data_IF_929342494349
#
_entry.id   IF_929342494349
#
_cell.length_a   1.000
_cell.length_b   1.000
_cell.length_c   1.000
_cell.angle_alpha   90.00
_cell.angle_beta   90.00
_cell.angle_gamma   90.00
#
_symmetry.space_group_name_H-M   'P 1'
#
loop_
_entity.id
_entity.type
_entity.pdbx_description
1 polymer ?
#
# COMPACT_ATOMS: atom_id res chain seq x y z
N UNK A 1 -37.27 13.44 -70.89
CA UNK A 1 -37.29 14.59 -70.41
C UNK A 1 -35.84 14.68 -69.49
N UNK A 2 -34.81 15.23 -70.16
CA UNK A 2 -33.84 15.39 -69.56
C UNK A 2 -33.55 16.68 -68.36
N UNK A 3 -34.00 16.06 -66.69
CA UNK A 3 -33.51 17.00 -66.33
C UNK A 3 -32.46 18.22 -66.56
N UNK A 4 -32.64 19.13 -66.24
CA UNK A 4 -31.07 20.31 -66.56
C UNK A 4 -30.26 19.90 -65.23
N UNK A 5 -29.05 19.99 -65.59
CA UNK A 5 -27.88 20.29 -65.38
C UNK A 5 -27.94 20.74 -63.50
N UNK A 6 -28.53 21.90 -63.52
CA UNK A 6 -28.54 22.47 -62.56
C UNK A 6 -29.02 21.74 -61.24
N UNK A 7 -30.71 20.93 -61.07
CA UNK A 7 -30.91 19.83 -60.71
C UNK A 7 -29.64 18.68 -60.06
N UNK A 8 -28.70 18.26 -60.81
CA UNK A 8 -27.81 16.94 -60.66
C UNK A 8 -27.03 17.22 -59.58
N UNK A 9 -26.07 18.51 -59.48
CA UNK A 9 -24.71 19.18 -58.60
C UNK A 9 -25.10 18.75 -56.74
N UNK A 10 -26.65 18.94 -56.73
CA UNK A 10 -26.96 18.12 -55.43
C UNK A 10 -26.76 17.28 -55.14
N UNK A 11 -27.21 16.31 -55.62
CA UNK A 11 -27.17 14.62 -56.24
C UNK A 11 -25.97 14.33 -55.92
N UNK A 12 -24.94 14.92 -56.67
CA UNK A 12 -23.58 14.38 -56.76
C UNK A 12 -22.97 14.93 -55.37
N UNK A 13 -23.10 16.44 -55.33
CA UNK A 13 -22.54 16.13 -54.16
C UNK A 13 -23.15 15.60 -52.75
N UNK A 14 -24.03 15.08 -52.92
CA UNK A 14 -24.90 14.11 -51.36
C UNK A 14 -24.34 12.77 -51.75
N UNK A 15 -24.15 12.79 -52.63
CA UNK A 15 -22.84 11.14 -53.42
C UNK A 15 -22.02 10.95 -52.59
N UNK A 16 -21.10 12.11 -52.94
CA UNK A 16 -19.55 12.47 -52.67
C UNK A 16 -19.23 12.63 -51.03
N UNK A 17 -20.16 13.01 -50.37
CA UNK A 17 -20.15 13.31 -49.11
C UNK A 17 -20.81 11.72 -48.34
N UNK A 18 -21.29 11.06 -48.99
CA UNK A 18 -21.45 9.46 -48.49
C UNK A 18 -20.54 8.61 -48.32
N UNK A 19 -20.10 8.67 -49.62
CA UNK A 19 -18.63 7.78 -49.71
C UNK A 19 -17.79 8.22 -49.40
N UNK A 20 -17.29 9.89 -48.60
CA UNK A 20 -16.53 10.04 -47.86
C UNK A 20 -16.66 9.71 -46.47
N UNK A 21 -18.63 9.65 -46.22
CA UNK A 21 -18.83 9.12 -44.74
C UNK A 21 -18.28 7.41 -44.80
N UNK A 22 -18.53 6.69 -45.34
CA UNK A 22 -18.61 5.51 -45.94
C UNK A 22 -17.20 5.23 -45.60
N UNK A 23 -16.02 5.60 -46.66
CA UNK A 23 -14.72 5.74 -46.21
C UNK A 23 -14.08 6.10 -45.03
N UNK A 24 -14.58 7.36 -44.32
CA UNK A 24 -14.29 7.48 -42.86
C UNK A 24 -14.31 6.67 -41.89
N UNK A 25 -15.65 5.50 -42.38
CA UNK A 25 -16.33 4.76 -41.20
C UNK A 25 -15.87 3.24 -41.45
N UNK A 26 -15.62 3.11 -42.95
CA UNK A 26 -14.33 2.10 -43.00
C UNK A 26 -13.29 1.96 -42.39
N UNK A 27 -12.49 3.27 -42.06
CA UNK A 27 -10.85 3.43 -41.89
C UNK A 27 -10.86 3.43 -40.66
N UNK A 28 -12.27 4.13 -40.00
CA UNK A 28 -12.38 4.27 -38.21
C UNK A 28 -12.61 2.86 -37.70
N UNK A 29 -13.21 1.97 -38.64
CA UNK A 29 -13.35 0.33 -38.24
C UNK A 29 -12.28 -0.56 -38.48
N UNK A 30 -11.34 -0.22 -39.44
CA UNK A 30 -9.68 -0.51 -39.46
C UNK A 30 -9.03 -0.32 -38.19
N UNK A 31 -9.20 0.95 -37.95
CA UNK A 31 -8.25 1.49 -36.89
C UNK A 31 -8.80 0.57 -35.30
N UNK A 32 -10.18 0.68 -35.46
CA UNK A 32 -10.77 -0.44 -34.05
C UNK A 32 -10.17 -1.72 -33.70
N UNK A 33 -9.93 -2.33 -34.91
CA UNK A 33 -9.58 -3.69 -34.86
C UNK A 33 -7.86 -3.62 -35.29
N UNK A 34 -6.80 -2.46 -35.64
CA UNK A 34 -5.73 -2.78 -35.13
C UNK A 34 -5.59 -2.48 -33.86
N UNK A 35 -6.44 -1.37 -33.46
CA UNK A 35 -6.10 -1.34 -31.44
C UNK A 35 -6.60 -2.66 -31.06
N UNK A 36 -7.23 -2.66 -31.32
CA UNK A 36 -7.70 -4.12 -30.78
C UNK A 36 -7.24 -5.31 -30.46
N UNK A 37 -6.29 -5.64 -32.11
CA UNK A 37 -5.10 -6.19 -31.90
C UNK A 37 -3.96 -6.60 -31.38
N UNK A 38 -3.68 -4.73 -31.22
CA UNK A 38 -2.48 -4.51 -30.66
C UNK A 38 -2.87 -4.84 -28.93
N UNK A 39 -4.03 -4.34 -29.10
CA UNK A 39 -4.24 -4.60 -27.18
C UNK A 39 -4.05 -6.08 -27.05
N UNK A 40 -4.60 -7.31 -27.61
CA UNK A 40 -5.10 -8.55 -27.57
C UNK A 40 -3.10 -8.78 -27.43
N UNK A 41 -2.25 -8.56 -28.18
CA UNK A 41 -0.89 -8.91 -28.62
C UNK A 41 0.14 -8.23 -27.36
N UNK A 42 -0.25 -7.20 -26.51
CA UNK A 42 0.36 -6.34 -25.48
C UNK A 42 -0.10 -6.76 -24.13
N UNK A 43 -1.61 -7.93 -23.88
CA UNK A 43 -1.90 -8.36 -23.05
C UNK A 43 -1.37 -10.17 -23.12
N UNK A 44 -1.17 -10.67 -24.32
CA UNK A 44 -1.23 -11.75 -24.33
C UNK A 44 0.66 -12.65 -23.44
N UNK A 45 0.81 -11.71 -23.17
CA UNK A 45 2.10 -12.22 -22.56
C UNK A 45 2.33 -11.86 -21.00
N UNK A 46 1.45 -11.57 -20.62
CA UNK A 46 1.14 -11.16 -18.90
C UNK A 46 0.16 -11.57 -18.42
N UNK A 47 -1.04 -12.01 -19.27
CA UNK A 47 -2.48 -12.24 -18.92
C UNK A 47 -3.73 -12.74 -20.44
N UNK A 48 -4.73 -12.45 -19.80
CA UNK A 48 -5.67 -12.70 -21.02
C UNK A 48 -7.00 -11.55 -20.51
N UNK A 49 -8.29 -11.57 -21.54
CA UNK A 49 -9.80 -10.90 -20.87
C UNK A 49 -10.43 -11.84 -22.27
N UNK A 50 -11.28 -12.13 -22.11
CA UNK A 50 -12.58 -12.81 -22.78
C UNK A 50 -13.10 -12.15 -23.58
N UNK A 51 -12.97 -10.45 -23.62
CA UNK A 51 -13.35 -9.90 -24.09
C UNK A 51 -12.61 -8.41 -24.28
N UNK A 52 -11.86 -7.73 -25.90
CA UNK A 52 -11.56 -6.65 -25.99
C UNK A 52 -12.64 -5.73 -26.79
N UNK A 53 -13.12 -4.53 -26.05
CA UNK A 53 -13.91 -3.77 -26.96
C UNK A 53 -13.21 -2.67 -27.18
N UNK A 54 -12.92 -2.17 -28.66
CA UNK A 54 -12.55 -0.33 -28.56
C UNK A 54 -13.88 0.63 -29.20
N UNK A 55 -13.84 1.72 -28.62
CA UNK A 55 -15.12 2.47 -28.65
C UNK A 55 -15.15 2.74 -30.09
N UNK A 56 -16.32 3.37 -30.79
CA UNK A 56 -16.31 3.90 -31.82
C UNK A 56 -15.86 4.99 -32.43
N UNK A 57 -15.33 5.45 -31.58
CA UNK A 57 -14.70 6.63 -32.06
C UNK A 57 -13.02 6.66 -31.36
N UNK A 58 -12.76 5.51 -30.93
CA UNK A 58 -11.46 4.97 -30.27
C UNK A 58 -11.12 6.14 -28.88
N UNK A 59 -12.36 6.65 -28.38
CA UNK A 59 -11.79 7.11 -26.96
C UNK A 59 -11.61 6.41 -25.78
N UNK A 60 -12.17 5.51 -26.06
CA UNK A 60 -12.04 4.23 -25.00
C UNK A 60 -11.45 2.92 -25.35
N UNK A 61 -10.69 1.88 -24.60
CA UNK A 61 -10.51 0.51 -24.70
C UNK A 61 -10.96 -0.23 -23.81
N UNK A 62 -12.15 -1.11 -23.58
CA UNK A 62 -12.32 -1.56 -22.21
C UNK A 62 -11.96 -3.38 -22.85
N UNK A 63 -11.58 -3.97 -21.26
CA UNK A 63 -11.23 -5.36 -21.23
C UNK A 63 -12.31 -5.59 -20.43
N UNK A 64 -12.54 -7.18 -20.99
CA UNK A 64 -13.64 -7.63 -19.93
C UNK A 64 -13.28 -8.71 -19.56
N UNK A 65 -13.45 -9.22 -17.91
CA UNK A 65 -12.66 -10.71 -17.21
C UNK A 65 -11.43 -10.47 -17.37
N UNK A 66 -10.80 -9.62 -17.16
CA UNK A 66 -9.34 -9.54 -17.13
C UNK A 66 -8.78 -10.04 -16.17
N UNK A 67 -7.93 -11.21 -16.44
CA UNK A 67 -6.63 -12.37 -15.42
C UNK A 67 -5.13 -11.92 -15.90
N UNK A 68 -4.80 -11.56 -15.12
CA UNK A 68 -2.95 -11.85 -15.02
C UNK A 68 -2.10 -12.48 -14.43
N UNK A 69 -1.35 -13.62 -15.44
CA UNK A 69 -0.72 -14.38 -15.02
C UNK A 69 0.48 -14.20 -14.05
N UNK A 70 0.30 -15.01 -12.86
CA UNK A 70 1.46 -15.00 -11.79
C UNK A 70 2.80 -15.15 -11.88
N UNK A 71 3.50 -14.99 -11.58
CA UNK A 71 5.02 -15.50 -11.62
C UNK A 71 4.70 -16.54 -10.78
N UNK A 72 6.09 -17.37 -10.67
CA UNK A 72 6.32 -18.67 -10.04
C UNK A 72 6.14 -17.84 -8.62
N UNK A 73 5.74 -19.04 -7.98
CA UNK A 73 5.71 -19.06 -6.56
C UNK A 73 4.95 -17.87 -6.03
N UNK A 74 3.79 -17.71 -7.02
CA UNK A 74 3.10 -16.52 -6.07
C UNK A 74 1.92 -17.68 -5.03
N UNK A 75 1.11 -16.83 -4.61
CA UNK A 75 0.14 -17.24 -3.49
C UNK A 75 -1.05 -17.26 -4.12
N UNK A 76 -1.34 -17.23 -5.67
CA UNK A 76 -2.89 -17.21 -5.91
C UNK A 76 -2.58 -17.54 -7.04
N UNK A 77 -3.60 -17.95 -7.61
CA UNK A 77 -4.04 -17.91 -9.04
C UNK A 77 -3.71 -17.17 -10.16
N UNK A 78 -3.84 -15.82 -9.50
CA UNK A 78 -3.69 -14.80 -10.56
C UNK A 78 -2.92 -12.99 -9.87
N UNK A 79 -2.46 -12.88 -10.74
CA UNK A 79 -1.92 -11.34 -9.93
C UNK A 79 -2.92 -10.13 -9.78
N UNK A 80 -3.49 -9.99 -10.67
CA UNK A 80 -5.09 -9.63 -10.61
C UNK A 80 -6.05 -10.19 -11.51
N UNK A 81 -6.81 -10.04 -11.06
CA UNK A 81 -8.36 -10.47 -11.55
C UNK A 81 -9.29 -9.19 -11.78
N UNK A 82 -10.03 -8.69 -13.00
CA UNK A 82 -10.79 -7.77 -12.58
C UNK A 82 -11.98 -7.80 -14.09
N UNK A 83 -13.26 -7.84 -13.65
CA UNK A 83 -14.18 -8.00 -14.34
C UNK A 83 -14.16 -6.40 -15.41
N UNK A 84 -13.88 -6.07 -15.39
CA UNK A 84 -13.60 -4.35 -16.25
C UNK A 84 -12.29 -3.59 -15.77
N UNK A 85 -11.39 -3.79 -16.97
CA UNK A 85 -10.65 -3.05 -16.88
C UNK A 85 -10.77 -1.49 -18.30
N UNK A 86 -10.60 -0.37 -17.83
CA UNK A 86 -11.11 0.64 -19.07
C UNK A 86 -10.13 1.54 -19.35
N UNK A 87 -9.50 2.17 -20.84
CA UNK A 87 -8.57 2.48 -20.90
C UNK A 87 -8.68 3.47 -21.84
N UNK A 88 -8.86 4.78 -21.25
CA UNK A 88 -8.89 6.61 -22.22
C UNK A 88 -7.55 6.91 -22.70
N UNK A 89 -7.27 6.69 -24.03
CA UNK A 89 -5.85 7.29 -24.51
C UNK A 89 -6.32 8.82 -24.54
N UNK A 90 -5.54 9.62 -24.91
CA UNK A 90 -4.94 10.48 -25.92
C UNK A 90 -4.77 10.75 -26.85
N UNK A 91 -5.91 10.76 -27.70
CA UNK A 91 -6.11 11.26 -29.14
C UNK A 91 -5.12 11.49 -29.97
N UNK A 92 -4.63 12.76 -29.62
CA UNK A 92 -4.09 13.77 -30.26
C UNK A 92 -2.89 13.60 -29.93
N UNK A 93 -2.48 12.83 -28.91
CA UNK A 93 -1.52 12.73 -28.17
C UNK A 93 -0.50 11.45 -29.20
N UNK A 94 -1.89 10.36 -29.73
CA UNK A 94 -1.13 9.28 -30.52
C UNK A 94 -0.90 9.91 -31.90
N UNK A 95 -1.52 10.79 -32.21
CA UNK A 95 -1.51 11.34 -34.00
C UNK A 95 -0.09 11.94 -33.52
N UNK A 96 0.64 12.35 -32.42
CA UNK A 96 1.61 13.25 -33.03
C UNK A 96 2.87 11.98 -32.20
N UNK A 97 2.18 10.73 -31.99
CA UNK A 97 3.00 9.62 -31.63
C UNK A 97 3.79 9.76 -30.30
N UNK A 98 3.01 10.21 -29.29
CA UNK A 98 2.70 10.29 -27.79
C UNK A 98 2.21 9.00 -27.34
N UNK A 99 2.69 8.93 -26.48
CA UNK A 99 1.99 7.37 -25.50
C UNK A 99 1.62 8.19 -23.92
N UNK A 100 -0.14 8.85 -24.30
CA UNK A 100 -0.62 9.39 -23.22
C UNK A 100 -2.01 8.83 -23.11
N UNK A 101 -1.62 7.96 -21.61
CA UNK A 101 -3.30 7.51 -21.50
C UNK A 101 -3.93 8.71 -20.14
N UNK A 102 -5.18 9.26 -20.39
CA UNK A 102 -5.38 9.67 -19.61
C UNK A 102 -6.60 9.17 -18.38
N UNK A 103 -6.97 8.00 -18.72
CA UNK A 103 -7.27 7.19 -17.50
C UNK A 103 -7.15 5.75 -17.84
N UNK A 104 -7.00 5.11 -16.80
CA UNK A 104 -6.82 3.35 -16.57
C UNK A 104 -7.86 2.86 -15.22
N UNK A 105 -9.01 2.87 -15.69
CA UNK A 105 -10.60 2.08 -14.14
C UNK A 105 -10.01 0.58 -14.46
N UNK A 106 -10.00 0.45 -13.08
CA UNK A 106 -9.63 -1.30 -12.77
C UNK A 106 -10.77 -1.40 -11.60
N UNK A 107 -12.33 -2.43 -12.15
CA UNK A 107 -13.53 -2.37 -11.68
C UNK A 107 -13.59 -3.63 -11.09
N UNK A 108 -13.67 -3.77 -9.82
CA UNK A 108 -14.62 -5.48 -9.75
C UNK A 108 -13.32 -6.05 -9.49
N UNK A 109 -11.87 -5.92 -8.95
CA UNK A 109 -11.10 -6.32 -8.89
C UNK A 109 -10.41 -7.26 -7.94
N UNK A 110 -9.66 -8.09 -7.77
CA UNK A 110 -8.99 -9.04 -6.69
C UNK A 110 -7.39 -8.62 -7.03
N UNK A 111 -6.94 -7.83 -6.35
CA UNK A 111 -5.20 -7.94 -6.96
C UNK A 111 -4.67 -8.41 -5.91
N UNK A 112 -3.47 -9.29 -6.10
CA UNK A 112 -2.81 -10.17 -4.72
C UNK A 112 -1.39 -9.10 -4.97
N UNK A 113 -0.97 -8.36 -3.92
CA UNK A 113 0.12 -7.99 -3.35
C UNK A 113 1.28 -8.89 -2.22
N UNK A 114 2.53 -8.73 -2.90
CA UNK A 114 3.27 -10.30 -1.77
C UNK A 114 4.37 -9.28 -1.60
N UNK A 115 5.12 -9.25 -0.10
CA UNK A 115 5.73 -8.93 0.41
C UNK A 115 6.69 -10.31 0.91
N UNK A 116 7.93 -9.97 -0.22
CA UNK A 116 9.04 -10.82 0.01
C UNK A 116 9.96 -10.98 1.41
N UNK A 117 10.57 -12.40 1.45
CA UNK A 117 11.63 -11.83 3.09
C UNK A 117 12.73 -11.07 3.19
N UNK A 118 13.15 -10.74 1.80
CA UNK A 118 13.65 -9.77 1.24
C UNK A 118 13.45 -8.33 1.81
N UNK A 119 11.89 -8.16 2.53
CA UNK A 119 11.09 -6.91 2.64
C UNK A 119 10.76 -6.26 1.21
N UNK A 120 10.94 -6.97 -0.04
CA UNK A 120 10.87 -6.15 -1.45
C UNK A 120 8.96 -6.89 -1.84
N UNK A 121 8.47 -5.37 -1.88
CA UNK A 121 7.18 -5.49 -2.23
C UNK A 121 6.53 -5.78 -4.05
N UNK A 122 6.23 -6.57 -4.16
CA UNK A 122 5.54 -7.40 -5.69
C UNK A 122 4.18 -7.01 -5.41
N UNK A 123 4.43 -5.98 -6.91
CA UNK A 123 2.45 -5.82 -7.21
C UNK A 123 3.01 -5.96 -9.03
N UNK A 124 2.21 -6.77 -9.94
CA UNK A 124 2.06 -6.72 -11.07
C UNK A 124 3.68 -7.32 -11.62
N UNK A 125 4.69 -7.91 -11.11
CA UNK A 125 5.77 -8.64 -11.12
C UNK A 125 5.73 -8.60 -12.77
N UNK A 126 5.16 -9.62 -13.37
CA UNK A 126 4.96 -9.76 -15.26
C UNK A 126 4.87 -8.50 -15.85
N UNK A 127 3.80 -7.65 -15.39
CA UNK A 127 3.81 -6.35 -16.03
C UNK A 127 4.49 -5.74 -16.15
N UNK A 128 4.78 -5.10 -14.71
CA UNK A 128 6.39 -4.47 -14.63
C UNK A 128 7.74 -5.32 -15.54
N UNK A 129 8.06 -6.40 -15.63
CA UNK A 129 8.52 -6.99 -16.85
C UNK A 129 8.44 -7.01 -18.57
N UNK A 130 7.11 -7.25 -18.33
CA UNK A 130 6.86 -6.58 -19.73
C UNK A 130 7.21 -5.29 -20.21
N UNK A 131 7.08 -4.53 -19.25
CA UNK A 131 6.84 -2.55 -19.77
C UNK A 131 8.37 -2.41 -20.11
N UNK A 132 9.25 -3.52 -19.39
CA UNK A 132 11.11 -2.92 -19.23
C UNK A 132 11.76 -4.10 -20.07
N UNK A 133 10.82 -5.08 -20.87
CA UNK A 133 11.48 -5.53 -21.39
C UNK A 133 11.23 -5.03 -23.33
N UNK A 134 9.86 -4.44 -23.23
CA UNK A 134 9.66 -3.77 -24.30
C UNK A 134 10.59 -2.51 -24.31
N UNK A 135 11.22 -2.00 -23.56
CA UNK A 135 11.76 -0.87 -23.69
C UNK A 135 13.52 -1.31 -24.26
N UNK A 136 14.05 -2.55 -23.80
CA UNK A 136 14.98 -3.33 -24.17
C UNK A 136 15.18 -3.41 -25.26
N UNK A 137 14.17 -4.43 -25.86
CA UNK A 137 14.02 -4.91 -27.54
C UNK A 137 14.04 -3.54 -28.62
N UNK A 138 13.67 -2.55 -27.91
CA UNK A 138 13.68 -0.60 -28.99
C UNK A 138 14.82 -0.53 -29.12
N UNK A 139 16.11 -0.94 -28.25
CA UNK A 139 17.45 -0.40 -27.89
C UNK A 139 18.97 -1.20 -28.86
N UNK A 140 17.82 -2.78 -28.69
CA UNK A 140 18.91 -3.55 -29.68
C UNK A 140 18.61 -3.47 -31.18
N UNK A 141 17.13 -2.51 -31.34
CA UNK A 141 16.92 -2.86 -33.01
C UNK A 141 17.78 -1.63 -33.95
N UNK A 142 17.90 -0.38 -33.63
CA UNK A 142 18.58 0.36 -33.96
C UNK A 142 19.66 0.33 -34.91
N UNK A 143 19.20 -0.92 -35.62
CA UNK A 143 20.47 -1.53 -37.11
C UNK A 143 19.26 -1.17 -38.09
N UNK A 144 18.43 -1.14 -38.30
CA UNK A 144 17.59 -1.35 -40.23
C UNK A 144 16.22 -0.28 -39.47
N UNK A 145 16.25 0.53 -40.44
CA UNK A 145 15.01 1.55 -40.69
C UNK A 145 14.17 1.11 -41.20
N UNK A 146 12.92 1.18 -40.61
CA UNK A 146 11.15 1.27 -41.01
C UNK A 146 10.40 1.16 -39.91
N UNK A 147 9.60 2.25 -39.61
CA UNK A 147 8.15 1.79 -38.84
C UNK A 147 8.16 1.67 -37.44
N UNK A 148 7.48 2.68 -36.52
CA UNK A 148 7.53 2.91 -35.58
C UNK A 148 7.47 2.17 -34.12
N UNK A 149 9.02 2.84 -33.67
CA UNK A 149 9.10 2.54 -32.16
C UNK A 149 8.21 3.40 -31.88
N UNK A 150 7.28 3.03 -30.61
CA UNK A 150 7.02 3.28 -29.31
C UNK A 150 7.81 4.31 -28.68
N UNK A 151 6.76 5.86 -28.19
CA UNK A 151 7.66 6.56 -27.49
C UNK A 151 8.81 6.21 -26.52
N UNK A 152 9.88 6.80 -26.02
CA UNK A 152 10.45 6.03 -24.73
C UNK A 152 9.76 6.94 -23.90
N UNK A 153 9.29 7.95 -23.92
CA UNK A 153 7.95 8.43 -22.63
C UNK A 153 6.51 7.98 -22.74
N UNK A 154 6.28 7.25 -21.52
CA UNK A 154 4.55 7.50 -21.45
C UNK A 154 4.31 8.00 -20.27
N UNK A 155 3.42 8.57 -20.31
CA UNK A 155 2.53 9.58 -19.51
C UNK A 155 0.80 8.84 -19.29
N UNK A 156 0.82 8.33 -18.03
CA UNK A 156 -0.57 8.18 -17.38
C UNK A 156 -1.37 9.35 -16.30
N UNK A 157 -2.13 9.76 -16.49
CA UNK A 157 -2.39 10.81 -15.98
C UNK A 157 -3.42 9.98 -14.45
N UNK A 158 -3.96 9.59 -14.44
CA UNK A 158 -4.79 8.72 -13.82
C UNK A 158 -5.23 7.39 -13.96
N UNK A 159 -4.76 6.52 -12.37
CA UNK A 159 -4.66 5.28 -12.48
C UNK A 159 -6.27 5.19 -11.32
N UNK A 160 -7.44 4.55 -11.47
CA UNK A 160 -8.02 4.11 -10.54
C UNK A 160 -8.49 2.57 -10.36
N UNK A 161 -8.62 2.10 -8.79
CA UNK A 161 -8.94 0.80 -8.57
C UNK A 161 -10.39 1.20 -7.94
N UNK A 162 -11.31 0.47 -8.15
CA UNK A 162 -12.98 0.69 -7.72
C UNK A 162 -13.72 -0.72 -7.47
N UNK A 163 -14.32 -0.76 -6.22
CA UNK A 163 -14.70 -2.05 -5.81
C UNK A 163 -14.35 -3.54 -5.81
N UNK A 164 -12.97 -3.32 -5.14
CA UNK A 164 -12.20 -4.49 -5.03
C UNK A 164 -11.70 -5.22 -4.29
N UNK A 165 -10.97 -6.01 -3.80
CA UNK A 165 -10.35 -6.53 -2.99
C UNK A 165 -8.64 -6.46 -2.73
N UNK A 166 -8.08 -5.91 -2.32
CA UNK A 166 -6.36 -6.39 -2.31
C UNK A 166 -5.75 -7.08 -1.52
N UNK A 167 -5.68 -8.50 -1.65
CA UNK A 167 -4.81 -9.47 -0.71
C UNK A 167 -3.25 -9.53 -0.78
N UNK A 168 -3.01 -8.79 0.22
CA UNK A 168 -1.43 -8.14 0.60
C UNK A 168 -1.31 -9.73 1.06
N UNK A 169 -0.02 -10.12 0.77
CA UNK A 169 0.49 -11.69 1.56
C UNK A 169 2.27 -11.29 2.22
N UNK A 170 2.28 -11.35 3.17
CA UNK A 170 4.10 -11.13 3.75
C UNK A 170 4.52 -12.34 4.11
N UNK A 171 5.62 -12.81 3.81
CA UNK A 171 6.80 -13.74 3.64
C UNK A 171 7.73 -13.54 4.60
N UNK A 172 7.97 -11.86 5.03
CA UNK A 172 8.63 -11.31 6.04
C UNK A 172 8.46 -11.85 7.35
N UNK A 173 7.00 -12.36 7.66
CA UNK A 173 6.33 -12.43 8.99
C UNK A 173 5.95 -13.67 9.31
N UNK A 174 5.80 -14.47 8.00
CA UNK A 174 5.67 -15.94 8.44
C UNK A 174 5.83 -17.21 7.11
N UNK A 175 5.50 -18.24 7.75
CA UNK A 175 5.81 -18.92 6.13
C UNK A 175 5.10 -20.25 6.60
N UNK A 176 3.66 -20.02 6.33
CA UNK A 176 3.13 -19.40 5.27
C UNK A 176 2.94 -17.80 5.16
N UNK A 177 2.84 -17.45 3.89
CA UNK A 177 3.07 -16.19 3.95
C UNK A 177 1.24 -15.64 5.03
N UNK A 178 2.11 -14.52 5.47
CA UNK A 178 0.72 -14.02 6.05
C UNK A 178 -0.45 -13.15 5.11
N UNK A 179 -1.69 -13.46 5.11
CA UNK A 179 -2.46 -12.88 4.20
C UNK A 179 -3.67 -11.87 4.92
N UNK A 180 -3.73 -10.52 4.47
CA UNK A 180 -4.24 -9.45 5.13
C UNK A 180 -5.26 -9.33 3.92
N UNK A 181 -6.45 -9.02 4.31
CA UNK A 181 -7.36 -8.84 3.19
C UNK A 181 -7.88 -7.20 3.02
N UNK A 182 -8.08 -6.28 2.40
CA UNK A 182 -8.29 -5.38 2.24
C UNK A 182 -9.40 -5.26 1.04
N UNK A 183 -10.94 -5.51 1.22
CA UNK A 183 -11.89 -5.16 0.68
C UNK A 183 -12.86 -4.00 0.32
N UNK A 184 -13.80 -4.11 -0.15
CA UNK A 184 -14.40 -2.84 -0.43
C UNK A 184 -13.25 -1.68 -0.61
N UNK A 185 -11.84 -2.07 -1.40
CA UNK A 185 -10.82 -1.34 -1.77
C UNK A 185 -11.20 -0.12 -3.41
N UNK A 186 -10.84 1.17 -2.81
CA UNK A 186 -11.08 2.39 -3.71
C UNK A 186 -8.86 2.54 -3.93
N UNK A 187 -8.62 2.57 -4.98
CA UNK A 187 -7.18 3.38 -4.51
C UNK A 187 -7.33 4.32 -6.23
N UNK A 188 -6.56 5.46 -6.21
CA UNK A 188 -6.04 5.63 -7.38
C UNK A 188 -4.41 6.60 -7.30
N UNK A 189 -3.82 6.72 -8.17
CA UNK A 189 -2.83 6.79 -8.89
C UNK A 189 -2.28 7.80 -9.35
N UNK A 190 -2.06 8.93 -9.25
CA UNK A 190 -1.80 10.17 -10.17
C UNK A 190 -0.51 10.63 -10.58
N UNK A 191 -0.42 10.93 -12.00
CA UNK A 191 0.84 11.85 -12.33
C UNK A 191 1.74 10.72 -12.38
N UNK A 192 1.89 9.10 -13.27
CA UNK A 192 2.65 8.18 -13.61
C UNK A 192 3.58 8.61 -15.02
N UNK A 193 4.63 9.05 -14.60
CA UNK A 193 5.64 9.73 -15.82
C UNK A 193 6.87 8.34 -16.31
N UNK A 194 6.44 7.46 -16.62
CA UNK A 194 7.47 6.50 -17.51
C UNK A 194 8.98 6.32 -18.44
N UNK A 195 10.20 5.73 -18.04
CA UNK A 195 10.03 4.89 -17.17
C UNK A 195 11.20 5.79 -15.88
N UNK A 196 11.32 7.00 -15.64
CA UNK A 196 11.87 7.80 -15.06
C UNK A 196 11.41 7.73 -13.76
N UNK A 197 9.62 7.29 -13.67
CA UNK A 197 9.21 8.13 -12.24
C UNK A 197 10.12 9.03 -10.86
N UNK A 198 10.55 9.73 -11.60
CA UNK A 198 11.12 11.05 -10.95
C UNK A 198 10.15 12.34 -10.49
N UNK A 199 9.12 12.32 -11.29
CA UNK A 199 8.53 13.33 -10.81
C UNK A 199 7.28 12.65 -9.48
N UNK A 200 6.70 13.43 -8.99
CA UNK A 200 5.80 13.45 -8.02
C UNK A 200 4.27 12.51 -8.28
N UNK A 201 4.44 11.47 -7.56
CA UNK A 201 3.11 10.50 -8.00
C UNK A 201 2.13 10.59 -6.66
N UNK A 202 1.11 11.36 -7.33
CA UNK A 202 -0.20 10.88 -5.82
C UNK A 202 -0.70 9.61 -5.63
N UNK A 203 -0.91 8.82 -4.58
CA UNK A 203 -1.55 7.62 -4.39
C UNK A 203 -2.53 7.85 -3.10
N UNK A 204 -3.45 7.34 -3.36
CA UNK A 204 -4.79 7.22 -2.19
C UNK A 204 -5.19 5.95 -1.96
N UNK A 205 -5.55 5.32 -1.06
CA UNK A 205 -5.91 3.77 -1.09
C UNK A 205 -6.98 4.28 0.43
N UNK A 206 -8.55 3.44 -0.28
CA UNK A 206 -9.61 3.30 1.22
C UNK A 206 -9.61 2.41 1.10
N UNK A 207 -10.21 1.28 2.45
CA UNK A 207 -11.08 0.19 1.97
C UNK A 207 -11.03 -0.27 3.53
N UNK A 208 -11.86 -1.54 3.57
CA UNK A 208 -11.85 -2.21 4.85
C UNK A 208 -11.45 -3.66 5.14
N UNK A 209 -10.67 -3.27 6.59
CA UNK A 209 -9.27 -4.59 6.43
C UNK A 209 -10.41 -5.65 7.57
N UNK A 210 -10.21 -6.82 6.50
CA UNK A 210 -11.34 -7.84 6.96
C UNK A 210 -10.08 -8.62 8.43
N UNK A 211 -11.12 -8.35 9.50
CA UNK A 211 -10.36 -9.49 10.65
C UNK A 211 -11.31 -10.63 11.03
N UNK A 212 -10.78 -10.95 11.90
CA UNK A 212 -11.54 -12.84 11.88
C UNK A 212 -13.15 -12.64 13.03
N UNK A 213 -13.01 -11.16 14.02
CA UNK A 213 -14.29 -10.61 14.72
C UNK A 213 -14.58 -9.80 14.22
N UNK A 214 -13.85 -8.37 13.58
CA UNK A 214 -14.22 -7.34 13.44
C UNK A 214 -13.55 -6.94 12.39
N UNK A 215 -14.40 -5.93 11.27
CA UNK A 215 -13.82 -5.24 9.55
C UNK A 215 -13.59 -3.89 10.32
N UNK A 216 -12.63 -3.84 10.30
CA UNK A 216 -11.54 -2.43 10.18
C UNK A 216 -11.49 -1.37 9.13
N UNK A 217 -11.33 -0.18 9.13
CA UNK A 217 -11.24 0.65 8.59
C UNK A 217 -9.51 1.18 8.23
N UNK A 218 -8.81 0.85 6.52
CA UNK A 218 -7.45 1.67 6.50
C UNK A 218 -7.88 2.69 5.79
N UNK A 219 -6.92 4.12 5.75
CA UNK A 219 -6.56 4.79 5.07
C UNK A 219 -5.18 4.91 4.26
N UNK A 220 -4.71 5.47 3.16
CA UNK A 220 -3.41 5.90 2.93
C UNK A 220 -3.43 6.22 1.51
N UNK A 221 -2.81 7.68 2.09
CA UNK A 221 -2.77 8.82 0.99
C UNK A 221 -1.53 9.64 1.21
N UNK A 222 -1.16 10.66 -0.15
CA UNK A 222 0.19 10.99 -0.35
C UNK A 222 0.60 11.33 -1.73
N UNK A 223 2.26 11.44 -1.44
CA UNK A 223 2.80 11.18 -2.34
C UNK A 223 4.14 10.80 -2.27
N UNK A 224 4.62 10.28 -3.54
CA UNK A 224 6.10 9.72 -3.48
C UNK A 224 6.75 9.85 -4.98
N UNK A 225 7.76 10.25 -4.69
CA UNK A 225 8.80 9.67 -6.07
C UNK A 225 9.46 8.65 -5.80
N UNK A 226 9.00 7.28 -7.10
CA UNK A 226 9.10 6.12 -7.20
C UNK A 226 11.06 5.99 -7.32
N UNK A 227 11.37 7.00 -7.81
CA UNK A 227 12.80 6.55 -8.08
C UNK A 227 13.69 7.01 -6.88
N UNK A 228 13.63 8.20 -6.65
CA UNK A 228 14.49 9.11 -5.44
C UNK A 228 13.75 8.38 -3.78
N UNK A 229 12.33 7.49 -3.71
CA UNK A 229 11.76 6.97 -2.58
C UNK A 229 11.77 8.11 -1.76
N UNK A 230 11.67 9.48 -1.99
CA UNK A 230 11.26 11.09 -1.26
C UNK A 230 9.68 10.77 -1.94
N UNK A 231 8.81 10.82 -0.27
CA UNK A 231 7.32 10.91 0.12
C UNK A 231 7.24 11.35 1.05
N UNK A 232 6.04 11.61 1.07
CA UNK A 232 5.31 12.32 2.16
C UNK A 232 3.85 11.37 2.42
N UNK A 233 3.30 10.38 3.62
CA UNK A 233 2.63 9.78 3.43
C UNK A 233 1.87 9.68 4.56
N UNK A 234 0.72 9.45 4.50
CA UNK A 234 -0.27 9.29 6.17
C UNK A 234 -1.32 7.85 5.50
N UNK A 235 -1.22 7.40 6.86
CA UNK A 235 -1.77 6.03 6.72
C UNK A 235 -2.72 6.30 8.13
N UNK A 236 -4.10 5.58 8.08
CA UNK A 236 -4.85 5.73 9.19
C UNK A 236 -5.37 3.89 9.26
N UNK A 237 -5.67 3.36 10.69
CA UNK A 237 -6.62 2.56 11.23
C UNK A 237 -7.38 2.59 12.06
N UNK A 238 -8.20 1.90 11.61
CA UNK A 238 -9.25 2.21 13.00
C UNK A 238 -10.57 1.06 13.21
N UNK A 239 -10.06 0.28 14.06
CA UNK A 239 -10.94 -0.87 14.57
C UNK A 239 -10.32 -2.02 13.84
N UNK A 240 -9.18 -2.11 13.65
CA UNK A 240 -8.85 -3.43 12.87
C UNK A 240 -8.48 -4.36 14.14
N UNK A 241 -8.76 -5.59 14.05
CA UNK A 241 -8.51 -6.75 15.22
C UNK A 241 -7.06 -6.90 15.14
N UNK A 242 -6.50 -6.46 16.57
CA UNK A 242 -4.90 -7.17 16.94
C UNK A 242 -4.83 -8.43 16.19
N UNK A 243 -5.46 -9.51 16.11
CA UNK A 243 -5.24 -10.50 15.36
C UNK A 243 -5.07 -10.54 14.16
N UNK A 244 -5.25 -9.57 13.18
CA UNK A 244 -5.11 -9.26 11.97
C UNK A 244 -3.62 -8.90 11.33
N UNK A 245 -3.11 -8.10 12.04
CA UNK A 245 -1.52 -7.54 13.02
C UNK A 245 -0.49 -8.17 13.50
N UNK A 246 -0.95 -8.79 14.21
CA UNK A 246 -0.75 -10.19 15.44
C UNK A 246 1.19 -10.53 15.13
N UNK A 247 1.26 -10.54 13.95
CA UNK A 247 3.08 -11.75 12.86
C UNK A 247 3.81 -9.67 13.24
N UNK A 248 3.24 -8.86 13.07
CA UNK A 248 3.73 -7.75 13.02
C UNK A 248 4.14 -7.26 14.73
N UNK A 249 3.99 -7.60 15.39
CA UNK A 249 3.67 -6.51 16.80
C UNK A 249 4.25 -8.30 17.52
N UNK A 250 4.53 -9.19 17.53
CA UNK A 250 4.84 -10.17 18.34
C UNK A 250 6.31 -11.01 17.80
N UNK A 251 6.17 -11.36 16.68
CA UNK A 251 6.90 -12.47 16.34
C UNK A 251 8.63 -12.62 16.49
N UNK A 252 8.81 -10.87 16.81
CA UNK A 252 10.42 -10.72 16.30
C UNK A 252 10.63 -10.64 17.91
N UNK A 253 9.74 -10.34 18.85
CA UNK A 253 9.87 -10.17 20.04
C UNK A 253 10.58 -11.09 20.90
N UNK A 254 10.62 -12.46 20.35
CA UNK A 254 10.71 -13.14 21.10
C UNK A 254 9.35 -14.09 21.92
N UNK A 255 8.72 -13.77 21.93
CA UNK A 255 7.22 -13.83 22.84
C UNK A 255 6.23 -14.75 22.14
N UNK A 256 5.76 -15.67 23.38
CA UNK A 256 4.61 -16.19 23.26
C UNK A 256 3.21 -15.87 23.31
N UNK A 257 2.86 -15.03 23.94
CA UNK A 257 1.61 -14.23 24.13
C UNK A 257 0.43 -14.26 23.14
N UNK A 258 -0.50 -14.72 23.03
CA UNK A 258 -1.81 -15.43 22.37
C UNK A 258 -2.55 -14.35 22.41
N UNK A 259 -2.72 -13.57 21.38
CA UNK A 259 -3.59 -12.48 21.75
C UNK A 259 -4.90 -12.89 21.21
N UNK A 260 -6.15 -13.01 21.77
CA UNK A 260 -7.22 -13.65 21.35
C UNK A 260 -8.50 -12.69 21.11
N UNK A 261 -7.99 -11.52 21.32
CA UNK A 261 -9.16 -10.46 21.21
C UNK A 261 -8.76 -9.01 21.38
N UNK A 262 -9.60 -7.99 20.87
CA UNK A 262 -9.33 -6.51 20.78
C UNK A 262 -8.98 -5.95 19.13
N UNK A 263 -9.07 -4.99 19.09
CA UNK A 263 -8.79 -3.57 17.94
C UNK A 263 -8.15 -2.84 18.36
N UNK A 264 -7.36 -2.63 17.37
CA UNK A 264 -6.25 -1.57 17.10
C UNK A 264 -6.90 -0.26 15.83
N UNK A 265 -6.50 0.86 16.83
CA UNK A 265 -6.24 2.22 15.61
C UNK A 265 -4.92 2.61 15.59
N UNK A 266 -4.63 3.26 14.07
CA UNK A 266 -3.07 3.70 13.72
C UNK A 266 -3.25 4.92 13.38
N UNK A 267 -2.63 5.90 13.76
CA UNK A 267 -2.78 7.31 13.29
C UNK A 267 -0.82 7.25 12.82
N UNK A 268 -0.38 7.60 11.52
CA UNK A 268 0.74 7.41 11.35
C UNK A 268 0.94 8.61 9.87
N UNK A 269 1.85 9.26 10.20
CA UNK A 269 2.75 10.25 9.17
C UNK A 269 4.09 9.93 8.66
N UNK A 270 4.27 9.66 7.81
CA UNK A 270 5.31 9.22 7.19
C UNK A 270 6.01 10.34 6.47
N UNK A 271 7.60 10.76 6.55
CA UNK A 271 7.81 11.41 5.32
C UNK A 271 9.35 10.68 5.22
N UNK A 272 9.58 10.42 3.92
CA UNK A 272 11.24 10.15 3.31
C UNK A 272 12.04 11.62 2.73
N UNK A 273 12.91 11.34 2.52
CA UNK A 273 13.76 12.51 2.42
C UNK A 273 15.41 12.12 1.97
N UNK A 274 15.79 12.13 0.89
CA UNK A 274 17.29 11.31 0.64
C UNK A 274 17.32 10.33 1.76
N UNK A 275 16.54 9.15 1.61
CA UNK A 275 16.22 7.98 2.27
C UNK A 275 16.08 8.12 3.55
N UNK A 276 16.45 9.58 4.44
CA UNK A 276 16.08 9.31 5.66
C UNK A 276 14.47 9.61 5.81
N UNK A 277 13.62 8.64 7.26
CA UNK A 277 12.30 8.30 7.04
C UNK A 277 12.79 8.88 8.52
N UNK A 278 11.32 9.53 8.63
CA UNK A 278 10.80 10.53 10.18
C UNK A 278 9.22 10.42 9.99
N UNK A 279 8.71 9.48 10.79
CA UNK A 279 7.11 8.67 11.20
C UNK A 279 7.08 9.15 12.72
N UNK A 280 6.42 10.37 12.59
CA UNK A 280 5.69 9.97 13.98
C UNK A 280 4.30 9.51 13.42
N UNK A 281 4.34 8.92 14.65
CA UNK A 281 3.10 8.13 14.65
C UNK A 281 1.85 7.68 16.17
N UNK A 282 0.90 7.42 16.57
CA UNK A 282 0.06 7.16 17.32
C UNK A 282 -0.67 5.64 17.38
N UNK A 283 -0.54 4.71 18.68
CA UNK A 283 -1.20 3.53 17.81
C UNK A 283 -2.36 3.41 19.58
N UNK A 284 -3.58 3.18 18.95
CA UNK A 284 -4.66 2.66 20.30
C UNK A 284 -5.02 1.63 20.45
N UNK A 285 -4.81 0.73 21.37
CA UNK A 285 -5.18 -0.40 21.66
C UNK A 285 -6.77 -0.48 22.28
N UNK A 286 -7.56 -1.51 21.76
CA UNK A 286 -8.96 -1.44 22.79
C UNK A 286 -9.04 -2.76 22.73
N UNK A 287 -9.54 -2.68 24.25
CA UNK A 287 -10.06 -4.56 24.65
C UNK A 287 -9.21 -5.39 24.60
N UNK A 288 -7.57 -5.21 24.80
CA UNK A 288 -6.90 -6.17 24.32
C UNK A 288 -7.26 -7.51 25.22
N UNK A 289 -6.91 -8.83 24.57
CA UNK A 289 -7.69 -10.14 25.16
C UNK A 289 -6.01 -10.57 25.04
N UNK A 290 -5.33 -10.90 26.26
CA UNK A 290 -4.36 -11.87 26.28
C UNK A 290 -4.74 -13.35 26.30
N UNK A 291 -4.37 -14.36 26.05
CA UNK A 291 -4.66 -15.84 26.80
C UNK A 291 -3.84 -15.54 28.03
N UNK A 292 -4.02 -15.85 28.94
CA UNK A 292 -3.36 -16.52 29.82
C UNK A 292 -2.35 -17.81 29.68
N UNK A 293 -0.97 -17.63 30.11
CA UNK A 293 -0.12 -18.23 30.00
C UNK A 293 -0.05 -19.45 31.18
N UNK A 294 0.55 -20.34 31.36
CA UNK A 294 0.87 -20.80 32.75
C UNK A 294 2.73 -20.17 32.39
N UNK A 295 2.81 -20.12 31.73
CA UNK A 295 4.36 -19.48 31.96
C UNK A 295 4.94 -18.05 32.48
N UNK A 296 5.32 -18.28 33.61
CA UNK A 296 5.19 -16.87 34.13
C UNK A 296 6.60 -16.06 33.55
N UNK A 297 7.13 -16.54 32.33
CA UNK A 297 7.89 -15.93 31.68
C UNK A 297 7.19 -15.17 30.33
N UNK A 298 6.23 -15.44 29.95
CA UNK A 298 5.33 -14.55 28.64
C UNK A 298 5.39 -13.48 29.06
N UNK A 299 5.62 -12.99 27.58
CA UNK A 299 5.28 -11.57 27.60
C UNK A 299 4.82 -10.54 26.17
N UNK A 300 3.99 -9.93 26.26
CA UNK A 300 3.66 -8.73 25.20
C UNK A 300 4.47 -7.83 24.82
N UNK A 301 5.19 -7.73 23.49
CA UNK A 301 5.83 -6.95 23.38
C UNK A 301 7.02 -6.48 24.42
N UNK A 302 7.85 -7.38 25.21
CA UNK A 302 8.74 -7.83 25.86
C UNK A 302 7.96 -7.40 27.20
N UNK A 303 7.23 -6.88 27.52
CA UNK A 303 6.66 -6.75 28.74
C UNK A 303 5.69 -8.18 29.86
N UNK A 304 5.80 -8.56 30.94
CA UNK A 304 5.55 -9.62 31.08
C UNK A 304 3.75 -9.43 31.27
N UNK A 305 3.45 -10.65 30.43
CA UNK A 305 1.84 -10.46 29.83
C UNK A 305 1.12 -10.26 31.22
N UNK A 306 1.03 -10.29 32.31
CA UNK A 306 0.38 -10.35 33.23
C UNK A 306 0.47 -8.57 33.48
N UNK A 307 1.46 -7.98 33.34
CA UNK A 307 1.70 -6.47 33.58
C UNK A 307 1.10 -5.89 32.59
N UNK A 308 0.74 -6.16 31.04
CA UNK A 308 -0.01 -5.84 30.23
C UNK A 308 -1.70 -5.90 30.59
N UNK A 309 -1.60 -7.16 31.14
CA UNK A 309 -3.66 -7.23 31.29
C UNK A 309 -3.54 -6.07 32.76
N UNK A 310 -2.84 -5.83 33.71
CA UNK A 310 -3.24 -5.11 34.60
C UNK A 310 -3.28 -3.69 33.94
N UNK A 311 -2.33 -2.94 33.46
CA UNK A 311 -2.03 -2.00 32.07
C UNK A 311 -3.77 -1.70 31.62
N UNK A 312 -3.60 -2.48 31.22
CA UNK A 312 -5.13 -2.56 30.44
C UNK A 312 -6.05 -2.21 31.54
N UNK A 313 -6.59 -3.22 32.34
CA UNK A 313 -7.52 -2.83 33.41
C UNK A 313 -7.15 -1.66 33.89
N UNK A 314 -6.24 -0.86 34.60
CA UNK A 314 -6.38 0.34 35.08
C UNK A 314 -6.27 1.44 34.07
N UNK A 315 -6.28 1.32 32.90
CA UNK A 315 -6.71 2.43 31.36
C UNK A 315 -8.20 2.09 31.24
N UNK A 316 -8.72 1.24 31.85
CA UNK A 316 -9.84 1.15 30.92
C UNK A 316 -10.43 -0.27 30.04
N UNK A 317 -9.41 -0.58 29.41
CA UNK A 317 -9.26 -1.41 28.56
C UNK A 317 -8.04 -0.60 27.14
N UNK A 318 -8.01 0.68 27.09
CA UNK A 318 -7.68 1.47 26.30
C UNK A 318 -6.34 2.07 26.54
N UNK A 319 -5.45 1.74 26.03
CA UNK A 319 -4.11 2.02 26.20
C UNK A 319 -3.02 2.71 24.81
N UNK A 320 -3.06 4.01 24.72
CA UNK A 320 -2.42 5.09 23.82
C UNK A 320 -1.11 5.04 24.00
N UNK A 321 -0.42 5.11 22.78
CA UNK A 321 0.88 5.00 22.72
C UNK A 321 1.54 5.87 21.40
N UNK A 322 2.70 7.45 21.85
CA UNK A 322 3.16 7.80 20.60
C UNK A 322 4.08 6.85 20.48
N UNK A 323 4.59 7.00 19.19
CA UNK A 323 6.08 6.62 18.63
C UNK A 323 6.86 7.50 17.45
N UNK A 324 7.84 7.54 17.44
CA UNK A 324 8.39 8.05 16.29
C UNK A 324 9.64 7.15 15.55
N UNK A 325 9.30 6.85 14.31
CA UNK A 325 10.00 5.74 13.60
C UNK A 325 11.17 6.58 12.53
N UNK A 326 11.96 6.81 13.26
CA UNK A 326 13.87 7.18 12.81
C UNK A 326 14.60 6.62 12.23
N UNK A 327 15.42 6.85 11.01
CA UNK A 327 16.38 6.28 10.52
C UNK A 327 16.73 6.37 9.10
N UNK A 328 17.78 5.71 8.58
CA UNK A 328 18.37 5.72 7.26
C UNK A 328 17.86 4.27 6.44
N UNK A 329 17.36 4.51 5.32
CA UNK A 329 16.55 3.72 4.49
C UNK A 329 17.84 3.04 3.71
N UNK A 330 19.01 3.46 3.62
CA UNK A 330 20.22 2.68 2.85
C UNK A 330 21.26 2.28 4.12
N UNK A 331 21.07 2.08 5.58
CA UNK A 331 21.57 1.71 6.57
C UNK A 331 20.99 0.20 6.97
N UNK A 332 22.20 -0.49 6.50
CA UNK A 332 21.63 -2.44 6.50
C UNK A 332 20.80 -2.80 7.48
N UNK A 333 21.68 -1.86 8.95
CA UNK A 333 21.11 -2.55 10.05
C UNK A 333 19.73 -1.63 10.41
N UNK A 334 19.57 -1.37 9.92
CA UNK A 334 18.11 -0.15 10.30
C UNK A 334 16.64 -0.97 9.68
N UNK A 335 16.29 -1.79 10.61
CA UNK A 335 15.15 -2.65 10.35
C UNK A 335 13.49 -1.70 11.16
N UNK A 336 13.00 -1.52 9.65
CA UNK A 336 11.65 -0.82 10.46
C UNK A 336 10.73 -1.24 11.66
N UNK A 337 10.65 -2.85 11.45
CA UNK A 337 10.09 -3.35 12.17
C UNK A 337 10.36 -3.35 13.91
N UNK A 338 11.73 -3.25 13.63
CA UNK A 338 12.25 -3.75 14.96
C UNK A 338 12.46 -2.35 16.17
N UNK A 339 12.42 -0.92 15.30
CA UNK A 339 12.37 -0.15 15.59
C UNK A 339 10.98 0.12 16.45
N UNK A 340 10.04 -0.26 15.36
CA UNK A 340 8.90 -0.25 15.78
C UNK A 340 8.50 -1.21 17.26
N UNK A 341 8.65 -2.04 17.39
CA UNK A 341 8.48 -2.59 18.17
C UNK A 341 9.26 -2.08 19.78
N UNK A 342 10.43 -1.18 19.34
CA UNK A 342 11.57 -1.04 20.80
C UNK A 342 10.92 0.22 20.83
N UNK A 343 9.92 1.15 20.23
CA UNK A 343 8.98 2.40 20.38
C UNK A 343 8.33 1.92 21.00
N UNK A 344 7.30 0.97 20.65
CA UNK A 344 6.15 0.51 21.10
C UNK A 344 6.26 -0.01 22.55
N UNK A 345 7.47 -0.64 22.81
CA UNK A 345 8.40 -1.30 24.06
C UNK A 345 7.83 -0.03 25.23
N UNK A 346 8.89 1.08 24.44
CA UNK A 346 9.12 2.24 25.09
C UNK A 346 7.94 2.64 25.65
N UNK A 347 6.82 2.90 24.81
CA UNK A 347 5.31 3.96 25.18
C UNK A 347 4.64 3.14 26.01
N UNK A 348 4.47 1.79 25.91
CA UNK A 348 4.16 0.23 27.38
C UNK A 348 4.61 0.82 28.60
N UNK A 349 5.75 0.20 28.91
CA UNK A 349 6.51 1.10 29.83
C UNK A 349 6.29 2.77 30.68
N UNK A 350 6.57 3.37 29.53
CA UNK A 350 5.98 4.65 30.07
C UNK A 350 4.00 4.65 30.65
N UNK A 351 3.48 3.81 29.77
CA UNK A 351 1.66 4.04 30.08
C UNK A 351 1.71 2.96 31.39
N UNK A 352 2.21 2.01 31.64
CA UNK A 352 2.81 1.35 33.26
C UNK A 352 3.34 2.87 34.06
N UNK A 353 3.69 3.49 33.89
CA UNK A 353 4.42 4.39 35.01
C UNK A 353 5.91 3.65 35.56
N UNK A 354 6.27 2.94 34.87
CA UNK A 354 7.68 2.45 34.99
C UNK A 354 8.55 3.50 33.81
N UNK A 355 8.49 4.42 33.92
CA UNK A 355 9.36 5.30 33.08
C UNK A 355 11.06 5.61 33.61
N UNK A 356 12.49 5.60 32.89
CA UNK A 356 13.27 5.90 33.43
C UNK A 356 13.02 7.23 34.85
N UNK A 357 12.33 8.08 34.58
CA UNK A 357 12.07 9.29 35.34
C UNK A 357 11.70 8.66 36.87
N UNK A 358 10.40 7.28 36.85
CA UNK A 358 9.96 6.71 37.76
C UNK A 358 11.06 6.32 38.45
N UNK A 359 12.00 6.01 38.33
CA UNK A 359 12.85 5.28 38.53
C UNK A 359 14.04 6.27 39.62
N UNK A 360 14.07 6.98 38.75
CA UNK A 360 15.12 8.12 38.89
C UNK A 360 14.44 8.86 40.65
N UNK A 361 12.96 9.20 40.49
CA UNK A 361 12.33 9.58 41.74
C UNK A 361 11.78 8.96 42.53
N UNK A 362 11.68 7.58 42.48
CA UNK A 362 11.52 6.57 43.38
C UNK A 362 12.67 6.02 44.05
N UNK A 363 13.95 5.89 43.43
CA UNK A 363 15.70 5.64 44.39
C UNK A 363 15.70 6.99 45.11
N UNK A 364 15.39 8.01 45.10
CA UNK A 364 15.94 9.13 45.80
C UNK A 364 14.88 9.00 47.15
N UNK A 365 13.33 8.62 46.92
CA UNK A 365 12.43 8.42 48.05
C UNK A 365 13.48 7.32 49.12
N UNK A 366 13.42 6.96 48.37
CA UNK A 366 13.94 4.86 49.16
C UNK A 366 15.08 5.24 49.91
N UNK A 367 16.04 6.49 49.15
CA UNK A 367 17.50 6.55 49.75
C UNK A 367 17.32 7.78 50.79
N UNK A 368 16.84 8.72 50.69
CA UNK A 368 16.48 9.09 51.66
C UNK A 368 15.59 8.45 53.09
N UNK A 369 14.69 7.52 52.81
CA UNK A 369 13.92 6.65 53.94
C UNK A 369 15.27 6.17 54.55
N UNK A 370 16.12 5.55 54.20
CA UNK A 370 17.12 4.99 54.87
C UNK A 370 18.45 5.62 55.62
N UNK A 371 18.54 6.68 55.10
CA UNK A 371 19.51 7.79 55.58
C UNK A 371 18.46 8.52 56.79
N UNK A 372 17.01 8.88 56.99
CA UNK A 372 16.65 9.30 58.18
C UNK A 372 16.37 8.17 58.91
N UNK A 373 16.09 6.89 58.62
CA UNK A 373 16.24 5.87 59.68
C UNK A 373 17.49 5.34 60.22
N UNK A 374 18.55 5.56 59.45
CA UNK A 374 19.90 5.72 60.05
C UNK A 374 20.25 6.74 61.12
N UNK A 375 19.84 7.68 60.62
CA UNK A 375 20.11 8.93 61.78
C UNK A 375 19.29 9.17 63.06
N UNK A 376 18.20 8.41 62.50
CA UNK A 376 17.25 8.41 64.25
C UNK A 376 17.50 6.84 64.94
N UNK A 377 18.53 6.06 64.26
CA UNK A 377 19.54 4.69 65.11
C UNK A 377 20.65 5.57 65.88
N UNK A 378 21.15 6.76 65.15
CA UNK A 378 22.44 6.91 65.89
C UNK A 378 22.34 8.32 66.99
N UNK A 379 21.06 8.87 66.72
CA UNK A 379 20.64 9.62 67.86
C UNK A 379 20.31 9.06 69.14
N UNK A 380 21.65 9.64 70.27
CA UNK A 380 21.49 9.07 71.98
C UNK A 380 20.33 9.21 72.36
N UNK A 381 19.87 8.40 72.91
CA UNK A 381 18.57 8.54 73.83
C UNK A 381 19.02 9.35 74.80
N UNK A 382 17.90 10.06 75.16
CA UNK A 382 18.20 11.43 76.21
C UNK A 382 17.78 10.57 77.56
N UNK A 383 19.00 10.85 78.60
CA UNK A 383 18.79 10.09 79.66
C UNK A 383 17.62 10.54 80.45
N UNK A 384 17.17 9.70 81.18
CA UNK A 384 15.62 10.16 82.08
C UNK A 384 16.16 10.90 83.49
N UNK A 385 15.31 11.89 83.10
CA UNK A 385 15.73 13.66 84.10
C UNK A 385 15.02 12.56 85.47
N UNK A 386 15.62 13.07 86.67
CA UNK A 386 15.97 12.42 87.60
C UNK A 386 15.29 13.66 88.68
N UNK A 387 14.05 13.21 89.17
CA UNK A 387 12.98 13.77 90.10
C UNK A 387 11.85 15.02 89.28
#
# INVERSE_FOLDING_TARGET
>A
MAMPLRNRVPLIVAIVVALLVLAALGTLYALQREAKAYVEGALAPVGTAASVNVAFDLSSVELIDVRLKPPPNWPTADTLRAARITITPDLRALLSHRVHIRDVTVSDFTMTVLRRESGTILILPNLREAMTQGATSASDASGAQGESSLPEEKVIDHIGFENGTFDFYDRSVSNPPWRVTVNRAQASIDSVHLPALTEPTRVSVTGNVVGPEHTGRMTFNGWMQIASKDSQLHTTLRGVDVRTIDPYLLKKAGAKANVTGGTLDLDLNSTVRGYHLHAPGTVTLHNLQLAESGDAVDTFLSIPTRAAIAALKAHKGEITLHFVLEGNLRDPKFKLNENLITELRAGFAQALGVSAEGVAQGAGQTAKGIADALRSLLQPVPAPASK
#
